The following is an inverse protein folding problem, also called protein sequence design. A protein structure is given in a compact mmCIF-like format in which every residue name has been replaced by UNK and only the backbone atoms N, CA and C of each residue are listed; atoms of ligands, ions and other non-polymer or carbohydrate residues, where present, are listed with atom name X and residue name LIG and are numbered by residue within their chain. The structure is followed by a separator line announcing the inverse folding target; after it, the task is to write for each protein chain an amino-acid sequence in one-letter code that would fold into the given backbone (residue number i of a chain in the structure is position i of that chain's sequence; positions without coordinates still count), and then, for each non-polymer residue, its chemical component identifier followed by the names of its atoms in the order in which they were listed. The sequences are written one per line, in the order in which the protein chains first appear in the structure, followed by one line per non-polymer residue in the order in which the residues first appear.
data_IF_799238979257
#
_entry.id   IF_799238979257
#
_cell.length_a   1.000
_cell.length_b   1.000
_cell.length_c   1.000
_cell.angle_alpha   90.00
_cell.angle_beta   90.00
_cell.angle_gamma   90.00
#
_symmetry.space_group_name_H-M   'P 1'
#
loop_
_entity.id
_entity.type
_entity.pdbx_description
1 polymer ?
#
# COMPACT_ATOMS: atom_id res chain seq x y z
N UNK A 1 3.02 22.90 -7.81
CA UNK A 1 1.89 22.83 -7.26
C UNK A 1 0.29 21.89 -7.33
N UNK A 2 0.97 20.29 -8.43
CA UNK A 2 -0.26 19.60 -8.09
C UNK A 2 0.05 18.02 -7.96
N UNK A 3 1.36 18.02 -7.74
CA UNK A 3 1.85 17.15 -6.93
C UNK A 3 1.93 16.98 -5.65
N UNK A 4 1.44 17.95 -4.70
CA UNK A 4 1.79 18.11 -3.17
C UNK A 4 0.54 17.76 -2.80
N UNK A 5 -1.29 17.91 -3.95
CA UNK A 5 -2.30 17.77 -2.82
C UNK A 5 -2.96 16.37 -3.38
N UNK A 6 -2.20 15.19 -4.55
CA UNK A 6 -1.74 14.06 -4.48
C UNK A 6 -0.59 13.32 -3.08
N UNK A 7 -0.40 14.40 -2.07
CA UNK A 7 0.15 13.49 -1.25
C UNK A 7 -0.81 13.51 -0.41
N UNK A 8 -1.84 14.26 -0.51
CA UNK A 8 -2.53 14.76 0.75
C UNK A 8 -4.34 13.95 0.73
N UNK A 9 -4.28 12.88 -0.61
CA UNK A 9 -5.93 12.32 -0.85
C UNK A 9 -5.93 11.45 -0.41
N UNK A 10 -5.32 10.70 0.95
CA UNK A 10 -5.93 10.00 1.47
C UNK A 10 -5.10 8.64 1.39
N UNK A 11 -4.03 7.80 2.25
CA UNK A 11 -3.50 6.72 2.31
C UNK A 11 -3.79 5.24 1.55
N UNK A 12 -4.58 5.38 0.64
CA UNK A 12 -4.60 4.43 -0.77
C UNK A 12 -3.61 3.92 -1.21
N UNK A 13 -2.96 5.24 -1.99
CA UNK A 13 -1.72 5.73 -3.26
C UNK A 13 -0.39 5.34 -2.51
N UNK A 14 -0.59 5.16 -1.24
CA UNK A 14 1.11 4.75 -0.64
C UNK A 14 0.44 2.74 -0.25
N UNK A 15 -0.85 2.67 0.15
CA UNK A 15 -0.98 0.63 0.09
C UNK A 15 -0.74 0.56 -1.13
N UNK A 16 -0.92 0.81 -2.06
CA UNK A 16 -0.99 0.31 -3.34
C UNK A 16 0.56 -0.08 -3.62
N UNK A 17 1.50 1.07 -3.15
CA UNK A 17 2.88 0.90 -3.64
C UNK A 17 3.63 0.12 -2.52
N UNK A 18 3.08 -0.38 -1.40
CA UNK A 18 3.50 -1.18 -0.32
C UNK A 18 2.84 -2.81 -0.91
N UNK A 19 1.86 -2.84 -1.21
CA UNK A 19 1.58 -4.07 -1.86
C UNK A 19 1.85 -4.50 -2.75
N UNK A 20 2.76 -3.77 -3.70
CA UNK A 20 3.60 -3.87 -4.42
C UNK A 20 4.81 -4.33 -4.45
N UNK A 21 5.82 -3.94 -3.50
CA UNK A 21 7.04 -3.89 -2.54
C UNK A 21 6.90 -5.52 -2.12
N UNK A 22 5.97 -5.61 -1.48
CA UNK A 22 5.37 -6.87 -0.60
C UNK A 22 5.31 -8.26 -1.68
N UNK A 23 4.49 -7.79 -2.54
CA UNK A 23 4.59 -9.25 -3.69
C UNK A 23 5.57 -9.52 -4.50
N UNK A 24 6.69 -8.17 -4.51
CA UNK A 24 8.07 -8.39 -5.13
C UNK A 24 8.55 -9.48 -4.42
N UNK A 25 8.62 -8.70 -3.39
CA UNK A 25 9.70 -9.91 -2.17
C UNK A 25 9.29 -11.13 -1.99
N UNK A 26 7.89 -11.30 -1.86
CA UNK A 26 7.68 -12.63 -1.91
C UNK A 26 7.37 -13.27 -3.04
N UNK A 27 7.60 -12.96 -4.04
CA UNK A 27 7.84 -12.99 -5.71
C UNK A 27 6.36 -13.85 -6.26
N UNK A 28 5.42 -12.87 -6.07
CA UNK A 28 4.17 -13.27 -6.20
C UNK A 28 3.52 -14.43 -5.04
N UNK A 29 4.77 -14.95 -3.94
CA UNK A 29 3.87 -15.94 -3.25
C UNK A 29 2.60 -15.46 -1.94
N UNK A 30 2.81 -14.40 -1.91
CA UNK A 30 1.88 -13.66 -0.78
C UNK A 30 0.26 -13.57 -1.22
N UNK A 31 -0.60 -13.63 -0.62
CA UNK A 31 -1.78 -13.07 -0.90
C UNK A 31 -2.09 -11.46 -1.04
N UNK A 32 -2.59 -11.49 -1.99
CA UNK A 32 -3.06 -9.89 -2.21
C UNK A 32 -3.76 -9.50 -1.25
N UNK A 33 -4.97 -10.29 -0.69
CA UNK A 33 -6.30 -9.63 0.32
C UNK A 33 -5.29 -9.39 1.76
N UNK A 34 -4.72 -10.57 2.21
CA UNK A 34 -4.12 -10.30 3.56
C UNK A 34 -2.66 -9.61 3.51
N UNK A 35 -2.08 -9.21 1.84
CA UNK A 35 -1.38 -8.38 2.25
C UNK A 35 -1.88 -6.79 2.53
N UNK A 36 -3.08 -6.23 2.01
CA UNK A 36 -3.67 -4.90 1.99
C UNK A 36 -4.67 -4.92 3.41
N UNK A 37 -4.74 -6.48 3.75
CA UNK A 37 -5.77 -5.95 5.32
C UNK A 37 -4.27 -5.64 6.03
N UNK A 38 -3.63 -6.24 6.46
CA UNK A 38 -2.07 -6.46 6.86
C UNK A 38 -1.57 -4.44 6.74
N UNK A 39 -1.58 -4.33 5.62
CA UNK A 39 -1.27 -2.87 5.51
C UNK A 39 -2.36 -1.73 6.02
N UNK A 40 -3.65 -2.09 5.91
CA UNK A 40 -4.57 -1.09 6.57
C UNK A 40 -4.16 -1.05 7.75
N UNK A 41 -4.12 -2.18 8.71
CA UNK A 41 -3.75 -2.66 9.65
C UNK A 41 -3.04 -1.80 10.49
N UNK A 42 -1.65 -1.37 9.29
CA UNK A 42 -0.60 -1.02 10.02
C UNK A 42 -0.60 0.56 9.85
N UNK A 43 -1.24 1.13 8.66
CA UNK A 43 -1.26 2.09 8.17
C UNK A 43 -2.24 3.12 8.61
N UNK A 44 -3.28 2.75 9.40
CA UNK A 44 -4.35 3.05 10.15
C UNK A 44 -4.12 3.69 11.90
N UNK A 45 -2.98 3.92 12.14
CA UNK A 45 -2.41 4.39 13.39
C UNK A 45 -2.17 6.10 12.64
#
# INVERSE_FOLDING_TARGET
PEQADDYRSGNTRVAGWFTGQVMKATQGKANPQLVNQLLQEKLST
#
